data_IF_016199583060
#
_entry.id   IF_016199583060
#
_cell.length_a   1.000
_cell.length_b   1.000
_cell.length_c   1.000
_cell.angle_alpha   90.00
_cell.angle_beta   90.00
_cell.angle_gamma   90.00
#
_symmetry.space_group_name_H-M   'P 1'
#
loop_
_entity.id
_entity.type
_entity.pdbx_description
1 polymer ?
#
# COMPACT_ATOMS: atom_id res chain seq x y z
N UNK A 1 3.63 14.24 9.43
CA UNK A 1 5.22 14.24 8.75
C UNK A 1 6.23 13.51 10.49
N UNK A 2 6.92 12.79 9.76
CA UNK A 2 7.76 12.37 10.77
C UNK A 2 9.06 13.19 11.57
N UNK A 3 9.02 13.93 11.79
CA UNK A 3 10.26 15.16 11.85
C UNK A 3 11.94 14.57 12.24
N UNK A 4 11.67 13.34 12.08
CA UNK A 4 13.51 12.41 12.28
C UNK A 4 13.80 12.08 10.88
N UNK A 5 15.37 11.68 11.22
CA UNK A 5 16.30 11.14 10.32
C UNK A 5 16.82 9.70 10.58
N UNK A 6 15.98 8.93 9.98
CA UNK A 6 15.95 7.71 10.18
C UNK A 6 17.55 7.13 9.35
N UNK A 7 18.27 6.88 10.64
CA UNK A 7 19.72 5.88 10.31
C UNK A 7 19.54 4.55 10.45
N UNK A 8 19.88 3.59 9.75
CA UNK A 8 19.80 2.21 10.48
C UNK A 8 21.44 1.49 9.23
N UNK A 9 22.00 0.60 9.46
CA UNK A 9 22.80 -0.35 9.46
C UNK A 9 23.17 -1.97 9.54
N UNK A 10 23.81 -2.59 9.05
CA UNK A 10 23.77 -4.18 9.75
C UNK A 10 25.14 -3.90 10.42
N UNK A 11 24.71 -4.39 11.82
CA UNK A 11 26.02 -4.63 12.28
C UNK A 11 27.06 -5.12 11.63
N UNK A 12 28.89 -5.20 11.98
CA UNK A 12 29.68 -6.45 11.40
C UNK A 12 29.13 -7.77 12.30
N UNK A 13 29.05 -8.99 11.78
CA UNK A 13 28.56 -10.04 12.52
C UNK A 13 30.18 -11.02 12.83
N UNK A 14 29.69 -11.20 13.65
CA UNK A 14 30.72 -12.52 13.78
C UNK A 14 30.05 -13.88 13.08
N UNK A 15 31.16 -14.68 13.02
CA UNK A 15 30.61 -15.87 11.62
C UNK A 15 29.77 -16.51 12.37
N UNK A 16 28.41 -17.08 11.74
CA UNK A 16 27.53 -17.93 12.33
C UNK A 16 26.28 -17.40 13.02
N UNK A 17 26.03 -16.25 13.07
CA UNK A 17 25.09 -15.21 13.46
C UNK A 17 24.31 -14.60 12.46
N UNK A 18 22.86 -14.45 12.68
CA UNK A 18 21.97 -13.87 12.12
C UNK A 18 22.25 -12.39 12.18
N UNK A 19 22.81 -11.49 11.54
CA UNK A 19 22.76 -10.03 12.28
C UNK A 19 21.36 -9.28 11.88
N UNK A 20 21.07 -8.97 13.06
CA UNK A 20 19.86 -8.00 13.06
C UNK A 20 20.38 -6.60 12.01
N UNK A 21 19.27 -5.88 11.21
CA UNK A 21 19.57 -4.94 10.81
C UNK A 21 19.01 -3.73 12.06
N UNK A 22 20.13 -2.75 12.22
CA UNK A 22 19.69 -1.78 13.51
C UNK A 22 18.59 -0.28 12.82
N UNK A 23 17.63 0.10 13.38
CA UNK A 23 17.51 1.06 12.93
C UNK A 23 17.09 2.36 14.39
N UNK A 24 17.58 3.72 14.00
CA UNK A 24 17.42 4.56 15.28
C UNK A 24 17.14 5.54 14.68
N UNK A 25 15.37 6.53 15.29
CA UNK A 25 15.17 7.86 14.99
C UNK A 25 16.06 8.70 15.28
N UNK A 26 16.59 10.01 14.78
CA UNK A 26 17.67 10.89 15.31
C UNK A 26 16.63 11.86 15.11
N UNK A 27 16.83 13.06 15.98
CA UNK A 27 16.40 14.02 16.06
C UNK A 27 17.56 15.12 14.53
N UNK A 28 17.34 15.67 13.82
CA UNK A 28 17.61 16.27 12.56
C UNK A 28 18.89 17.27 13.20
N UNK A 29 18.24 17.87 13.98
CA UNK A 29 18.90 19.40 14.70
C UNK A 29 20.43 18.90 15.70
N UNK A 30 19.56 18.01 16.66
CA UNK A 30 20.28 17.49 17.73
C UNK A 30 21.31 16.29 17.76
N UNK A 31 21.02 15.70 16.71
CA UNK A 31 21.77 13.80 16.59
C UNK A 31 21.44 12.96 17.91
N UNK A 32 20.97 13.34 18.76
CA UNK A 32 19.58 12.62 19.92
C UNK A 32 19.24 11.56 19.17
N UNK A 33 18.93 10.49 19.64
CA UNK A 33 18.22 9.71 19.90
C UNK A 33 16.44 9.72 19.93
N UNK A 34 15.38 9.75 19.04
CA UNK A 34 14.50 10.33 19.35
C UNK A 34 13.61 8.49 20.24
N UNK A 35 13.51 8.74 21.63
CA UNK A 35 12.79 7.41 22.12
C UNK A 35 11.78 7.26 21.62
N UNK A 36 10.40 7.10 20.38
CA UNK A 36 9.26 6.94 20.32
C UNK A 36 8.65 5.59 21.24
N UNK A 37 7.71 6.42 21.38
CA UNK A 37 7.20 5.17 22.49
C UNK A 37 6.47 4.17 21.64
N UNK A 38 6.90 2.63 22.08
CA UNK A 38 6.52 1.41 21.74
C UNK A 38 5.21 1.24 21.54
N UNK A 39 4.62 1.42 20.36
CA UNK A 39 3.26 1.19 20.06
C UNK A 39 3.11 -0.07 18.89
N UNK A 40 2.50 -1.23 18.92
CA UNK A 40 2.07 -2.07 17.67
C UNK A 40 0.98 -1.34 17.54
N UNK A 41 0.69 -0.12 17.28
CA UNK A 41 -1.26 0.41 17.09
C UNK A 41 -1.11 0.27 15.39
N UNK A 42 -0.24 0.96 14.74
CA UNK A 42 0.08 1.20 13.05
C UNK A 42 0.63 -0.43 12.44
N UNK A 43 1.62 -1.09 12.97
CA UNK A 43 1.94 -2.70 12.70
C UNK A 43 0.67 -3.19 12.87
N UNK A 44 0.06 -3.62 13.85
CA UNK A 44 -1.19 -4.30 13.62
C UNK A 44 -1.87 -3.67 12.77
N UNK A 45 -2.90 -3.24 12.18
CA UNK A 45 -3.72 -2.39 12.08
C UNK A 45 -3.36 -2.66 10.79
N UNK A 46 -1.82 -2.55 9.68
CA UNK A 46 -1.18 -2.44 8.76
C UNK A 46 -1.75 -4.31 8.46
N UNK A 47 -1.12 -5.57 9.26
CA UNK A 47 -1.09 -6.28 9.42
C UNK A 47 -2.13 -7.25 9.37
N UNK A 48 -3.61 -6.77 10.21
CA UNK A 48 -4.82 -7.35 10.21
C UNK A 48 -5.46 -6.96 8.52
N UNK A 49 -5.30 -5.75 8.10
CA UNK A 49 -5.78 -5.16 7.17
C UNK A 49 -5.65 -6.10 5.77
N UNK A 50 -4.09 -6.65 5.52
CA UNK A 50 -4.07 -7.49 4.19
C UNK A 50 -4.13 -9.05 4.94
N UNK A 51 -3.70 -9.31 5.92
CA UNK A 51 -3.84 -11.10 6.20
C UNK A 51 -4.32 -11.28 7.53
N UNK A 52 -5.16 -10.37 7.90
CA UNK A 52 -6.16 -10.63 9.57
C UNK A 52 -4.91 -11.17 10.19
N UNK A 53 -3.99 -10.83 10.83
CA UNK A 53 -3.11 -11.51 11.74
C UNK A 53 -2.79 -13.19 11.29
N UNK A 54 -3.56 -13.48 10.22
CA UNK A 54 -2.91 -14.93 9.88
C UNK A 54 -2.04 -15.82 9.36
N UNK A 55 -1.12 -16.49 9.54
CA UNK A 55 -0.14 -16.55 8.67
C UNK A 55 -0.25 -16.84 7.52
N UNK A 56 0.96 -16.66 6.53
CA UNK A 56 0.66 -16.53 4.84
C UNK A 56 0.97 -18.44 4.88
N UNK A 57 -0.09 -18.70 3.82
CA UNK A 57 -0.52 -17.38 2.53
C UNK A 57 -2.58 -17.67 3.02
N UNK A 58 -2.74 -18.34 4.22
CA UNK A 58 -4.34 -18.27 4.27
C UNK A 58 -4.77 -16.56 4.45
N UNK A 59 -4.44 -15.91 4.80
CA UNK A 59 -4.31 -14.36 5.33
C UNK A 59 -4.95 -13.87 4.31
N UNK A 60 -3.97 -13.77 3.08
CA UNK A 60 -3.55 -12.95 2.20
C UNK A 60 -4.95 -13.44 1.20
N UNK A 61 -5.08 -15.42 1.69
CA UNK A 61 -6.34 -15.23 0.19
C UNK A 61 -7.41 -15.09 0.93
N UNK A 62 -7.90 -14.87 2.11
CA UNK A 62 -9.29 -14.40 2.29
C UNK A 62 -9.35 -13.14 2.17
N UNK A 63 -8.70 -12.10 2.31
CA UNK A 63 -8.34 -10.67 1.96
C UNK A 63 -8.75 -10.18 0.91
N UNK A 64 -7.88 -11.21 0.04
CA UNK A 64 -7.94 -11.02 -1.55
C UNK A 64 -9.25 -11.56 -2.24
N UNK A 65 -9.77 -12.72 -1.70
CA UNK A 65 -10.97 -13.49 -2.30
C UNK A 65 -12.66 -12.18 -1.82
N UNK A 66 -12.02 -12.13 -0.67
CA UNK A 66 -13.30 -11.00 -0.21
C UNK A 66 -13.45 -9.43 -0.80
N UNK A 67 -12.29 -9.37 -1.43
CA UNK A 67 -11.82 -8.04 -2.71
C UNK A 67 -12.44 -8.50 -3.69
N UNK A 68 -11.87 -9.63 -4.29
CA UNK A 68 -12.44 -9.76 -5.30
C UNK A 68 -14.50 -9.86 -5.68
N UNK A 69 -14.62 -10.58 -4.48
CA UNK A 69 -16.31 -10.64 -4.33
C UNK A 69 -16.88 -8.97 -3.93
N UNK A 70 -16.43 -8.06 -3.29
CA UNK A 70 -16.15 -6.95 -3.65
C UNK A 70 -16.46 -6.04 -4.99
N UNK A 71 -15.38 -6.19 -5.05
CA UNK A 71 -15.20 -5.73 -6.86
C UNK A 71 -16.32 -6.54 -7.47
N UNK A 72 -16.98 -7.53 -7.61
CA UNK A 72 -17.72 -7.94 -8.67
C UNK A 72 -19.45 -7.52 -8.55
N UNK A 73 -19.36 -7.31 -6.72
CA UNK A 73 -20.68 -6.90 -6.44
C UNK A 73 -20.69 -5.27 -6.46
N UNK A 74 -19.60 -4.28 -6.69
CA UNK A 74 -19.76 -2.93 -6.82
C UNK A 74 -20.04 -2.91 -8.30
N UNK A 75 -19.48 -3.62 -9.10
CA UNK A 75 -19.47 -3.77 -10.66
C UNK A 75 -20.99 -4.02 -11.33
N UNK A 76 -21.51 -5.03 -10.38
CA UNK A 76 -23.04 -5.93 -10.32
C UNK A 76 -23.90 -4.61 -10.40
N UNK A 77 -23.82 -4.12 -8.54
CA UNK A 77 -24.41 -2.64 -8.35
C UNK A 77 -24.77 -1.71 -9.56
N UNK A 78 -23.45 -1.15 -10.10
CA UNK A 78 -23.68 -0.15 -11.37
C UNK A 78 -24.28 -0.17 -12.20
N UNK A 79 -24.06 -1.36 -12.69
CA UNK A 79 -24.98 -2.15 -14.02
C UNK A 79 -26.55 -2.36 -13.70
N UNK A 80 -26.72 -2.90 -12.27
CA UNK A 80 -28.22 -3.15 -11.69
C UNK A 80 -29.03 -1.69 -11.91
N UNK A 81 -28.55 -1.39 -11.07
CA UNK A 81 -28.90 0.19 -10.42
C UNK A 81 -28.75 2.03 -11.51
N UNK A 82 -28.70 1.27 -12.79
CA UNK A 82 -28.62 2.45 -13.82
C UNK A 82 -29.34 3.61 -13.30
N UNK A 83 -30.77 3.29 -12.64
CA UNK A 83 -31.94 4.88 -12.32
C UNK A 83 -30.74 5.34 -11.20
N UNK A 84 -29.95 4.85 -10.16
CA UNK A 84 -29.48 5.29 -8.97
C UNK A 84 -28.99 6.60 -9.52
N UNK A 85 -28.36 6.62 -10.57
CA UNK A 85 -27.61 8.41 -10.57
C UNK A 85 -28.75 9.47 -10.80
N UNK A 86 -29.94 9.11 -11.63
CA UNK A 86 -30.73 10.19 -11.31
C UNK A 86 -32.10 10.24 -9.56
N UNK A 87 -31.91 9.23 -9.16
CA UNK A 87 -32.65 9.34 -7.80
C UNK A 87 -31.65 9.62 -6.81
N UNK A 88 -30.27 9.59 -6.97
CA UNK A 88 -29.54 10.82 -6.37
C UNK A 88 -30.06 12.02 -5.50
N UNK A 89 -30.78 12.53 -6.98
CA UNK A 89 -30.94 14.10 -6.73
C UNK A 89 -32.36 14.34 -6.30
N UNK A 90 -33.13 12.71 -5.83
CA UNK A 90 -34.22 13.34 -5.24
C UNK A 90 -34.39 12.29 -4.05
N UNK A 91 -33.97 13.69 -3.05
CA UNK A 91 -33.95 12.77 -1.42
C UNK A 91 -35.55 13.19 -1.02
N UNK A 92 -36.21 11.89 -0.55
CA UNK A 92 -37.62 12.12 -0.06
C UNK A 92 -37.88 12.22 1.56
N UNK A 93 -37.74 12.97 2.15
CA UNK A 93 -37.41 13.16 3.54
C UNK A 93 -39.00 12.78 3.96
N UNK A 94 -38.94 12.23 5.08
CA UNK A 94 -40.19 11.89 6.12
C UNK A 94 -41.31 10.05 5.49
N UNK A 95 -40.53 9.27 4.66
CA UNK A 95 -41.32 7.98 4.68
C UNK A 95 -40.26 6.97 5.17
N UNK A 96 -39.99 6.88 6.39
CA UNK A 96 -39.25 5.89 7.21
C UNK A 96 -38.38 4.97 6.47
N UNK A 97 -38.44 3.69 6.47
CA UNK A 97 -37.81 2.62 5.71
C UNK A 97 -37.50 3.02 4.51
N UNK A 98 -38.22 3.92 3.38
CA UNK A 98 -37.82 4.23 1.78
C UNK A 98 -36.97 5.52 2.23
N UNK A 99 -37.38 6.76 3.38
CA UNK A 99 -36.06 7.74 3.37
C UNK A 99 -34.44 6.90 4.05
N UNK A 100 -34.82 5.62 4.64
CA UNK A 100 -33.33 5.21 4.76
C UNK A 100 -32.56 4.35 3.64
N UNK A 101 -33.43 3.83 2.55
CA UNK A 101 -32.97 3.25 1.25
C UNK A 101 -32.29 4.20 0.40
N UNK A 102 -33.23 5.53 0.21
CA UNK A 102 -32.61 6.56 -0.03
C UNK A 102 -31.30 7.02 0.47
N UNK A 103 -31.50 7.67 1.62
CA UNK A 103 -29.57 7.66 2.18
C UNK A 103 -28.37 6.41 2.06
N UNK A 104 -28.97 5.26 2.15
CA UNK A 104 -28.10 4.05 2.01
C UNK A 104 -27.94 4.26 0.21
N UNK A 105 -28.75 4.57 -0.29
CA UNK A 105 -28.44 5.17 -2.29
C UNK A 105 -27.27 6.12 -2.37
N UNK A 106 -27.84 7.33 -1.68
CA UNK A 106 -26.90 8.35 -1.92
C UNK A 106 -25.33 8.39 -0.99
N UNK A 107 -25.60 7.66 0.29
CA UNK A 107 -24.18 7.41 0.31
C UNK A 107 -23.56 6.41 -0.31
N UNK A 108 -24.36 5.52 -0.73
CA UNK A 108 -23.26 4.47 -1.82
C UNK A 108 -22.50 4.87 -3.19
N UNK A 109 -23.41 5.91 -3.63
CA UNK A 109 -22.93 6.93 -5.06
C UNK A 109 -21.67 7.66 -4.59
N UNK A 110 -21.87 8.19 -3.54
CA UNK A 110 -20.80 9.37 -2.88
C UNK A 110 -19.48 8.78 -2.88
N UNK A 111 -19.42 7.44 -2.17
CA UNK A 111 -17.99 6.72 -1.48
C UNK A 111 -17.86 5.34 -3.12
N UNK A 112 -18.97 5.43 -3.92
CA UNK A 112 -18.54 4.65 -5.01
C UNK A 112 -17.26 4.60 -4.98
N UNK A 113 -16.98 5.71 -6.29
CA UNK A 113 -15.36 5.74 -6.97
C UNK A 113 -14.25 5.53 -6.02
N UNK A 114 -14.56 5.63 -4.34
CA UNK A 114 -13.19 5.66 -3.46
C UNK A 114 -13.36 3.93 -3.78
N UNK A 115 -14.57 3.13 -3.00
CA UNK A 115 -14.25 1.63 -2.97
C UNK A 115 -14.07 1.10 -4.24
N UNK A 116 -14.11 1.37 -5.74
CA UNK A 116 -14.21 0.45 -6.90
C UNK A 116 -12.68 0.92 -6.67
N UNK A 117 -12.18 2.29 -6.28
CA UNK A 117 -10.56 2.10 -6.29
C UNK A 117 -9.82 1.60 -4.94
N UNK A 118 -9.75 1.59 -4.11
CA UNK A 118 -9.66 0.62 -3.03
C UNK A 118 -9.51 -0.68 -3.18
N UNK A 119 -10.70 -1.20 -3.59
CA UNK A 119 -10.89 -2.89 -4.06
C UNK A 119 -10.02 -3.14 -5.47
N UNK A 120 -10.16 -2.08 -5.99
CA UNK A 120 -9.14 -2.64 -7.93
C UNK A 120 -8.14 -2.53 -7.15
N UNK A 121 -7.35 -1.77 -6.40
CA UNK A 121 -5.95 -1.66 -6.26
C UNK A 121 -5.18 -2.96 -5.25
N UNK A 122 -6.40 -3.18 -4.58
CA UNK A 122 -6.08 -4.50 -3.94
C UNK A 122 -5.45 -5.47 -4.37
N UNK A 123 -6.50 -5.87 -5.51
CA UNK A 123 -6.11 -6.89 -6.39
C UNK A 123 -4.86 -6.44 -7.24
N UNK A 124 -4.94 -5.42 -7.59
CA UNK A 124 -3.39 -5.05 -8.53
C UNK A 124 -2.16 -5.50 -7.57
N UNK A 125 -2.31 -4.95 -6.26
CA UNK A 125 -1.26 -5.55 -4.44
C UNK A 125 -0.91 -7.08 -5.28
N UNK A 126 -1.71 -7.67 -5.00
CA UNK A 126 -2.18 -9.44 -5.16
C UNK A 126 -2.10 -9.96 -6.32
N UNK A 127 -1.73 -9.01 -7.64
CA UNK A 127 -2.20 -9.43 -8.72
C UNK A 127 -1.19 -11.01 -9.00
N UNK A 128 -0.22 -11.42 -8.66
CA UNK A 128 0.65 -12.05 -8.51
C UNK A 128 -0.16 -13.82 -7.95
N UNK A 129 -1.14 -13.29 -6.95
CA UNK A 129 -1.53 -14.35 -6.63
C UNK A 129 -2.97 -15.29 -7.02
N UNK A 130 -3.60 -13.51 -7.32
CA UNK A 130 -5.06 -13.71 -8.08
C UNK A 130 -4.61 -14.39 -9.71
N UNK A 131 -4.16 -14.30 -10.36
CA UNK A 131 -4.02 -14.07 -11.59
C UNK A 131 -2.60 -13.96 -12.24
N UNK A 132 -1.58 -15.34 -11.99
CA UNK A 132 -0.17 -15.76 -11.72
C UNK A 132 -0.02 -15.99 -13.18
N UNK A 133 -1.21 -16.48 -14.47
CA UNK A 133 -0.89 -17.06 -15.44
C UNK A 133 -0.47 -16.37 -16.26
N UNK A 134 -0.87 -14.79 -16.16
CA UNK A 134 -0.28 -14.13 -17.71
C UNK A 134 0.88 -13.86 -16.95
N UNK A 135 1.50 -13.68 -16.05
CA UNK A 135 3.27 -13.85 -15.55
C UNK A 135 3.70 -14.95 -16.20
N UNK A 136 3.46 -16.46 -15.99
CA UNK A 136 3.52 -17.13 -16.21
C UNK A 136 3.40 -17.56 -17.77
N UNK A 137 3.12 -16.92 -18.43
CA UNK A 137 2.81 -17.52 -20.03
C UNK A 137 4.12 -16.33 -20.39
N UNK A 138 4.87 -15.48 -19.66
CA UNK A 138 5.85 -14.73 -20.19
C UNK A 138 6.87 -15.39 -19.45
N UNK A 139 7.05 -15.65 -18.37
CA UNK A 139 8.51 -16.04 -17.33
C UNK A 139 8.18 -17.26 -17.07
N UNK A 140 9.63 -17.97 -16.74
CA UNK A 140 9.24 -19.25 -16.02
C UNK A 140 9.27 -18.82 -14.50
N UNK A 141 9.34 -17.93 -13.63
CA UNK A 141 9.04 -17.71 -12.53
C UNK A 141 8.21 -16.42 -12.08
N UNK A 142 7.58 -16.11 -11.11
CA UNK A 142 7.02 -15.03 -10.67
C UNK A 142 8.18 -13.85 -10.55
N UNK A 143 8.93 -14.77 -9.79
CA UNK A 143 10.65 -14.03 -9.42
C UNK A 143 11.29 -13.36 -10.49
N UNK A 144 11.06 -14.13 -11.35
CA UNK A 144 11.65 -13.81 -12.69
C UNK A 144 11.53 -11.98 -12.73
N UNK A 145 9.85 -12.06 -13.58
CA UNK A 145 9.20 -10.94 -13.52
C UNK A 145 9.49 -9.88 -12.22
N UNK A 146 9.67 -9.98 -11.36
CA UNK A 146 10.00 -8.78 -10.05
C UNK A 146 10.94 -8.49 -10.26
N UNK A 147 12.26 -9.08 -10.46
CA UNK A 147 13.53 -8.80 -11.18
C UNK A 147 13.64 -7.68 -11.83
N UNK A 148 13.31 -8.46 -13.00
CA UNK A 148 12.79 -7.25 -14.45
C UNK A 148 12.59 -6.17 -14.16
N UNK A 149 10.77 -6.25 -13.45
CA UNK A 149 10.30 -4.96 -13.29
C UNK A 149 10.77 -4.19 -12.01
N UNK A 150 11.34 -4.60 -11.11
CA UNK A 150 11.87 -3.81 -10.28
C UNK A 150 13.19 -4.16 -9.74
N UNK A 151 13.75 -3.63 -10.89
CA UNK A 151 15.58 -3.94 -11.10
C UNK A 151 16.46 -3.16 -9.41
N UNK A 152 16.84 -4.06 -8.80
CA UNK A 152 17.84 -3.50 -7.79
C UNK A 152 18.99 -3.37 -8.36
N UNK A 153 19.75 -2.20 -7.38
CA UNK A 153 21.06 -1.93 -7.99
C UNK A 153 22.03 -3.06 -7.40
N UNK A 154 23.18 -3.44 -8.21
CA UNK A 154 23.39 -4.79 -8.00
C UNK A 154 24.54 -4.48 -6.59
N UNK A 155 24.40 -5.29 -5.76
CA UNK A 155 25.07 -5.09 -4.75
C UNK A 155 26.50 -6.12 -4.93
N UNK A 156 27.72 -5.07 -5.25
CA UNK A 156 29.10 -5.57 -5.26
C UNK A 156 29.42 -6.50 -3.96
N UNK A 157 30.12 -7.62 -4.25
CA UNK A 157 30.70 -8.25 -2.57
C UNK A 157 31.86 -7.31 -2.45
N UNK A 158 32.08 -7.01 -1.55
CA UNK A 158 33.66 -6.36 -0.75
C UNK A 158 34.47 -6.81 -1.44
N UNK A 159 35.11 -5.95 -1.74
CA UNK A 159 36.93 -6.42 -2.82
C UNK A 159 37.75 -7.29 -1.09
N UNK A 160 37.56 -6.50 0.08
CA UNK A 160 38.74 -6.95 1.45
C UNK A 160 39.67 -5.75 1.24
N UNK A 161 39.50 -4.69 0.05
CA UNK A 161 40.34 -3.49 0.08
C UNK A 161 39.76 -2.37 0.61
N UNK A 162 40.90 -1.64 1.31
CA UNK A 162 40.10 -0.55 2.65
C UNK A 162 40.54 0.90 1.07
N UNK A 163 39.03 1.35 1.51
CA UNK A 163 39.29 2.71 0.68
C UNK A 163 38.36 3.50 1.31
N UNK A 164 38.86 4.98 1.59
CA UNK A 164 38.23 6.03 2.05
C UNK A 164 37.13 6.83 1.01
N UNK A 165 35.78 6.55 1.95
CA UNK A 165 34.47 6.71 1.88
C UNK A 165 34.64 8.37 1.18
N UNK A 166 33.99 8.73 0.04
CA UNK A 166 33.89 9.96 -0.68
C UNK A 166 33.05 11.17 0.70
N UNK A 167 32.92 12.19 0.41
CA UNK A 167 32.01 12.76 0.95
C UNK A 167 30.54 12.51 0.43
N UNK A 168 29.23 12.47 1.70
CA UNK A 168 28.65 12.43 0.83
C UNK A 168 27.45 13.55 0.42
N UNK A 169 27.88 15.00 0.49
CA UNK A 169 27.24 16.01 0.94
C UNK A 169 27.00 16.53 -0.74
N UNK A 170 28.82 16.67 -1.61
CA UNK A 170 28.60 17.02 -2.90
C UNK A 170 27.71 15.65 -3.43
N UNK A 171 27.56 14.54 -3.56
CA UNK A 171 26.83 13.41 -4.25
C UNK A 171 25.49 13.76 -3.66
N UNK A 172 24.81 14.29 -2.73
CA UNK A 172 23.57 15.01 -2.29
C UNK A 172 23.50 16.03 -3.34
N UNK A 173 24.36 16.79 -3.40
CA UNK A 173 23.89 18.57 -4.06
C UNK A 173 24.09 18.05 -6.02
N UNK A 174 24.74 16.53 -6.14
CA UNK A 174 24.63 16.80 -7.63
C UNK A 174 23.56 15.38 -8.06
N UNK A 175 23.09 14.68 -7.03
CA UNK A 175 21.89 14.00 -7.52
C UNK A 175 20.78 15.10 -7.33
N UNK A 176 20.28 16.14 -6.42
CA UNK A 176 19.85 17.26 -6.63
C UNK A 176 19.60 18.23 -7.76
N UNK A 177 20.81 18.27 -8.56
CA UNK A 177 21.09 19.46 -9.46
C UNK A 177 20.66 18.42 -10.69
N UNK A 178 20.61 17.19 -10.89
CA UNK A 178 20.42 16.20 -12.13
C UNK A 178 18.94 16.00 -12.13
N UNK A 179 18.18 16.23 -11.08
CA UNK A 179 16.28 15.62 -10.87
C UNK A 179 16.18 17.25 -10.91
N UNK A 180 15.13 17.29 -12.40
CA UNK A 180 14.51 17.90 -12.86
C UNK A 180 13.62 18.54 -11.71
N UNK A 181 13.09 17.88 -10.84
CA UNK A 181 11.88 17.57 -9.32
C UNK A 181 11.96 16.60 -8.22
N UNK A 182 12.36 17.70 -7.14
CA UNK A 182 12.65 16.83 -6.28
C UNK A 182 13.41 16.78 -5.34
N UNK A 183 14.05 16.27 -4.38
CA UNK A 183 14.81 16.68 -3.36
C UNK A 183 15.44 14.61 -3.09
N UNK A 184 16.91 14.42 -2.44
CA UNK A 184 17.44 13.06 -2.48
C UNK A 184 16.27 13.07 -0.70
N UNK A 185 15.80 11.29 -0.79
CA UNK A 185 14.84 11.00 0.23
C UNK A 185 15.65 9.71 0.96
N UNK A 186 16.90 9.69 0.48
CA UNK A 186 17.42 8.24 1.07
C UNK A 186 18.40 8.33 0.94
N UNK A 187 19.80 8.21 1.28
CA UNK A 187 21.01 7.27 0.91
C UNK A 187 21.09 6.08 1.29
N UNK A 188 21.66 5.23 0.87
CA UNK A 188 22.41 4.31 0.76
C UNK A 188 23.97 3.65 0.42
N UNK A 189 24.25 3.41 1.94
CA UNK A 189 25.93 3.12 1.51
C UNK A 189 25.70 1.81 1.31
N UNK A 190 26.22 0.71 0.47
CA UNK A 190 27.17 -0.69 0.69
C UNK A 190 28.13 -0.50 0.79
N UNK A 191 29.22 -1.44 1.21
CA UNK A 191 30.59 -1.94 1.82
C UNK A 191 31.10 -0.47 2.04
N UNK A 192 30.77 0.17 3.17
CA UNK A 192 31.49 1.78 3.46
C UNK A 192 33.01 0.94 3.67
N UNK A 193 34.12 1.96 3.47
CA UNK A 193 35.45 1.95 3.80
C UNK A 193 35.96 0.44 2.70
N UNK A 194 35.37 0.24 2.10
CA UNK A 194 35.60 -0.67 1.05
C UNK A 194 36.21 -0.23 -0.63
N UNK A 195 37.05 -0.80 -1.65
CA UNK A 195 37.07 -0.31 -3.17
C UNK A 195 36.17 -0.12 -3.75
N UNK A 196 34.98 -1.11 -3.81
CA UNK A 196 33.87 -1.20 -3.73
C UNK A 196 32.35 -0.55 -3.29
N UNK A 197 32.99 0.57 -2.58
CA UNK A 197 31.97 1.04 -1.73
C UNK A 197 30.66 1.38 -3.10
N UNK A 198 29.61 1.85 -2.47
CA UNK A 198 28.50 2.05 -3.57
C UNK A 198 27.64 3.18 -2.95
N UNK A 199 26.99 4.36 -3.52
CA UNK A 199 26.21 5.19 -2.62
C UNK A 199 25.21 5.37 -4.05
N UNK A 200 24.14 4.88 -3.09
CA UNK A 200 22.76 5.08 -3.98
C UNK A 200 22.27 6.21 -3.23
N UNK A 201 21.82 7.07 -4.25
CA UNK A 201 20.64 8.16 -3.96
C UNK A 201 19.33 7.89 -4.70
N UNK A 202 18.24 7.61 -3.57
CA UNK A 202 16.66 7.70 -4.30
C UNK A 202 16.07 9.16 -3.48
N UNK A 203 15.42 9.55 -4.84
CA UNK A 203 14.39 10.33 -4.77
C UNK A 203 13.25 10.25 -3.81
N UNK A 204 12.98 11.77 -2.68
CA UNK A 204 12.42 12.02 -1.85
C UNK A 204 10.57 11.37 -2.83
N UNK A 205 10.11 10.44 -2.46
CA UNK A 205 8.72 10.38 -2.82
C UNK A 205 7.16 10.76 -1.65
N UNK A 206 7.64 11.39 -0.84
CA UNK A 206 6.91 12.09 -0.19
C UNK A 206 5.85 13.10 -0.97
N UNK A 207 4.75 13.09 -0.70
CA UNK A 207 3.55 13.60 -1.27
C UNK A 207 3.01 13.12 -2.83
N UNK A 208 4.12 12.61 -3.15
CA UNK A 208 3.70 11.84 -4.52
C UNK A 208 3.04 10.69 -4.53
N UNK A 209 1.99 10.13 -5.81
CA UNK A 209 0.86 9.20 -5.41
C UNK A 209 1.57 7.99 -6.26
N UNK A 210 2.52 8.33 -6.59
CA UNK A 210 3.30 6.97 -7.52
C UNK A 210 4.54 7.12 -6.73
N UNK A 211 5.26 5.83 -5.83
CA UNK A 211 6.26 6.21 -4.88
C UNK A 211 7.00 6.23 -6.01
N UNK A 212 7.83 7.09 -6.24
CA UNK A 212 9.22 6.83 -6.82
C UNK A 212 10.84 6.30 -6.25
N UNK A 213 10.65 5.04 -6.49
CA UNK A 213 11.61 4.08 -6.40
C UNK A 213 12.12 3.85 -7.26
N UNK A 214 12.15 4.52 -8.88
CA UNK A 214 12.71 4.34 -9.88
C UNK A 214 14.12 5.41 -10.36
N UNK A 215 14.12 6.53 -9.97
CA UNK A 215 14.78 7.46 -10.05
C UNK A 215 16.12 7.39 -8.92
N UNK A 216 16.97 6.05 -9.22
CA UNK A 216 17.75 5.89 -8.38
C UNK A 216 19.14 6.44 -9.14
N UNK A 217 20.08 6.58 -8.47
CA UNK A 217 21.28 7.31 -8.82
C UNK A 217 22.19 7.07 -7.96
N UNK A 218 23.23 6.29 -8.60
CA UNK A 218 24.39 5.20 -8.39
C UNK A 218 25.47 5.70 -8.25
N UNK A 219 26.47 5.96 -7.60
CA UNK A 219 27.94 6.64 -7.22
C UNK A 219 28.59 5.57 -6.81
N UNK A 220 30.23 6.06 -7.43
CA UNK A 220 30.93 5.57 -6.41
C UNK A 220 31.55 5.48 -5.19
N UNK A 221 31.92 4.70 -4.55
CA UNK A 221 31.88 5.59 -3.04
C UNK A 221 33.46 5.63 -2.87
N UNK A 222 33.79 5.89 -3.37
CA UNK A 222 35.34 6.23 -3.95
C UNK A 222 35.78 6.90 -4.84
N UNK A 223 35.40 7.21 -5.50
CA UNK A 223 35.96 8.57 -7.16
C UNK A 223 34.87 9.29 -6.62
N UNK A 224 33.91 9.25 -6.10
CA UNK A 224 32.30 9.79 -6.25
C UNK A 224 31.79 10.17 -8.01
N UNK A 225 32.24 9.24 -8.74
CA UNK A 225 31.54 9.27 -10.00
C UNK A 225 30.39 8.73 -10.40
N UNK A 226 29.39 9.22 -10.82
CA UNK A 226 28.22 8.42 -11.46
C UNK A 226 28.34 7.39 -11.95
N UNK A 227 27.89 6.13 -11.30
CA UNK A 227 28.06 4.79 -12.00
C UNK A 227 26.97 4.27 -12.85
N UNK A 228 25.35 4.56 -12.33
CA UNK A 228 24.48 4.30 -12.95
C UNK A 228 23.30 4.56 -12.59
N UNK A 229 22.14 4.95 -13.65
CA UNK A 229 21.41 6.05 -13.58
C UNK A 229 19.94 4.69 -13.90
N UNK A 230 19.34 3.90 -12.83
CA UNK A 230 18.11 3.38 -12.53
C UNK A 230 17.54 3.80 -13.94
N UNK A 231 16.87 3.48 -15.26
CA UNK A 231 15.92 3.59 -16.24
C UNK A 231 15.02 4.48 -15.27
N UNK A 232 13.60 5.40 -16.33
CA UNK A 232 12.59 5.58 -16.05
C UNK A 232 11.80 4.44 -16.14
N UNK A 233 10.74 3.91 -15.51
CA UNK A 233 9.99 2.79 -15.27
C UNK A 233 9.38 2.62 -16.43
N UNK A 234 8.40 1.75 -17.18
CA UNK A 234 7.52 1.59 -18.00
C UNK A 234 6.46 1.75 -17.35
N UNK A 235 5.60 2.63 -18.83
CA UNK A 235 3.98 3.23 -17.98
C UNK A 235 3.13 2.25 -17.41
N UNK A 236 3.01 0.89 -17.57
CA UNK A 236 2.46 -0.20 -17.08
C UNK A 236 2.60 -0.13 -15.51
N UNK A 237 4.12 -0.28 -15.20
CA UNK A 237 4.36 -0.07 -13.81
C UNK A 237 4.06 1.25 -13.14
N UNK A 238 4.41 2.27 -13.73
CA UNK A 238 3.74 3.78 -13.08
C UNK A 238 2.29 3.91 -12.77
N UNK A 239 1.34 3.31 -13.56
CA UNK A 239 -0.09 2.80 -13.48
C UNK A 239 -0.18 1.70 -12.21
N UNK A 240 0.61 0.97 -11.88
CA UNK A 240 0.25 0.08 -11.19
C UNK A 240 0.98 0.18 -9.75
N UNK A 241 2.26 1.21 -9.68
CA UNK A 241 2.73 1.93 -8.92
C UNK A 241 1.82 2.94 -7.86
N UNK A 242 1.20 3.79 -8.84
CA UNK A 242 0.20 4.91 -8.68
C UNK A 242 -1.08 4.15 -7.66
N UNK A 243 -1.74 3.23 -8.73
CA UNK A 243 -2.74 2.19 -7.71
C UNK A 243 -1.88 1.86 -6.37
N UNK A 244 -0.85 1.45 -6.04
CA UNK A 244 -0.44 0.93 -4.80
C UNK A 244 -0.47 2.42 -3.82
N UNK A 245 -0.23 3.22 -4.05
CA UNK A 245 0.09 4.61 -3.32
C UNK A 245 -1.16 5.11 -3.45
N UNK A 246 -2.19 5.47 -4.36
CA UNK A 246 -3.78 5.21 -4.41
C UNK A 246 -3.98 4.45 -2.66
N UNK A 247 -4.44 3.04 -2.91
CA UNK A 247 -4.60 2.30 -1.35
C UNK A 247 -3.56 2.59 -0.57
N UNK A 248 -3.00 2.77 -0.26
CA UNK A 248 -1.53 2.91 1.14
C UNK A 248 -2.09 4.11 1.26
N UNK A 249 -2.10 5.17 0.51
CA UNK A 249 -2.57 6.50 1.03
C UNK A 249 -1.03 7.16 1.93
N UNK A 250 -0.16 7.00 1.02
CA UNK A 250 1.10 7.84 2.25
C UNK A 250 1.64 9.60 1.49
N UNK A 251 1.10 9.37 0.22
CA UNK A 251 0.74 10.95 -0.16
C UNK A 251 -0.19 11.74 0.74
N UNK A 252 -1.36 10.95 1.20
CA UNK A 252 -2.56 11.73 1.44
C UNK A 252 -2.01 12.83 2.80
N UNK A 253 -2.16 14.12 2.88
CA UNK A 253 -2.04 14.97 3.67
C UNK A 253 -3.44 14.90 4.74
N UNK A 254 -3.51 15.75 6.05
CA UNK A 254 -4.35 15.22 6.87
C UNK A 254 -5.86 15.06 6.94
N UNK A 255 -6.02 16.07 5.94
CA UNK A 255 -7.91 16.11 5.45
C UNK A 255 -8.06 15.09 4.79
N UNK A 256 -7.02 15.01 3.63
CA UNK A 256 -6.77 13.48 2.46
C UNK A 256 -7.09 12.10 3.48
N UNK A 257 -6.41 12.31 4.38
CA UNK A 257 -6.48 10.75 5.11
C UNK A 257 -7.81 10.54 6.14
N UNK A 258 -8.44 11.89 7.02
CA UNK A 258 -9.56 11.87 7.47
C UNK A 258 -10.85 11.80 6.41
N UNK A 259 -11.20 12.02 4.70
CA UNK A 259 -12.14 11.13 4.05
C UNK A 259 -11.65 9.97 3.67
N UNK A 260 -10.09 9.71 3.49
CA UNK A 260 -10.31 8.05 3.85
C UNK A 260 -11.06 7.11 4.73
N UNK A 261 -10.75 7.88 6.19
CA UNK A 261 -11.33 7.64 6.76
C UNK A 261 -12.51 7.31 7.67
N UNK A 262 -13.04 8.68 6.91
CA UNK A 262 -14.51 8.71 6.70
C UNK A 262 -15.46 7.51 5.63
N UNK A 263 -14.64 7.51 4.54
CA UNK A 263 -14.78 6.74 3.16
C UNK A 263 -14.60 5.04 3.96
N UNK A 264 -14.09 4.96 4.83
CA UNK A 264 -13.81 3.74 5.17
C UNK A 264 -15.09 2.89 6.36
N UNK A 265 -15.24 3.71 6.86
CA UNK A 265 -16.59 4.15 7.96
C UNK A 265 -18.25 4.11 7.33
N UNK A 266 -17.56 4.70 6.60
CA UNK A 266 -19.24 4.72 5.70
C UNK A 266 -19.21 3.23 4.87
N UNK A 267 -18.44 2.77 4.50
CA UNK A 267 -18.18 1.52 3.84
C UNK A 267 -18.56 0.13 4.86
N UNK A 268 -18.24 0.53 5.55
CA UNK A 268 -18.46 -0.63 6.92
C UNK A 268 -19.95 -0.27 7.29
N UNK A 269 -20.50 0.93 7.38
CA UNK A 269 -21.80 1.20 7.77
C UNK A 269 -22.59 1.01 6.73
N UNK A 270 -22.50 0.97 5.15
CA UNK A 270 -22.94 0.50 4.46
C UNK A 270 -23.12 -1.35 4.48
N UNK A 271 -22.21 -2.19 4.62
CA UNK A 271 -21.97 -3.72 4.30
C UNK A 271 -23.41 -3.81 5.66
N UNK A 272 -23.43 -2.85 6.90
CA UNK A 272 -23.69 -3.44 8.08
C UNK A 272 -25.16 -3.43 7.74
N UNK A 273 -25.05 -2.19 7.30
CA UNK A 273 -26.70 -1.67 7.19
C UNK A 273 -27.49 -2.36 6.26
N UNK A 274 -27.00 -2.53 5.12
CA UNK A 274 -27.40 -3.77 4.11
C UNK A 274 -27.85 -4.88 4.13
N UNK A 275 -26.97 -5.43 5.16
CA UNK A 275 -27.30 -7.05 6.42
C UNK A 275 -28.54 -6.70 7.11
N UNK A 276 -28.57 -5.59 7.75
CA UNK A 276 -29.74 -5.29 8.71
C UNK A 276 -30.79 -5.48 7.87
N UNK A 277 -30.69 -4.90 6.68
CA UNK A 277 -32.09 -4.77 5.90
C UNK A 277 -32.66 -6.30 5.14
N UNK A 278 -31.55 -6.87 4.56
CA UNK A 278 -31.63 -7.63 4.48
C UNK A 278 -32.08 -8.97 5.29
N UNK A 279 -31.82 -9.03 6.57
CA UNK A 279 -32.22 -10.06 7.67
C UNK A 279 -33.65 -9.65 8.04
N UNK A 280 -33.97 -8.15 8.12
CA UNK A 280 -35.21 -8.23 8.40
C UNK A 280 -36.66 -8.38 7.46
N UNK A 281 -36.17 -7.76 5.92
CA UNK A 281 -37.17 -8.90 4.76
C UNK A 281 -37.04 -10.10 4.75
N UNK A 282 -36.47 -10.79 5.42
CA UNK A 282 -35.98 -12.45 4.85
C UNK A 282 -36.94 -13.36 6.20
N UNK A 283 -36.26 -12.53 7.69
CA UNK A 283 -37.52 -12.88 8.66
C UNK A 283 -38.92 -13.01 8.19
N UNK A 284 -39.44 -12.07 7.85
CA UNK A 284 -40.56 -11.41 6.91
C UNK A 284 -40.94 -12.38 6.23
N UNK A 285 -40.53 -12.94 5.39
CA UNK A 285 -40.80 -13.51 4.07
C UNK A 285 -40.72 -15.16 4.84
N UNK A 286 -39.47 -15.46 5.94
CA UNK A 286 -40.03 -17.15 6.19
C UNK A 286 -41.03 -17.23 7.53
N UNK A 287 -41.42 -15.68 8.01
CA UNK A 287 -42.42 -15.75 9.21
C UNK A 287 -43.26 -17.16 9.02
N UNK A 288 -43.55 -17.33 8.01
CA UNK A 288 -45.00 -18.07 7.61
C UNK A 288 -44.55 -19.34 6.77
N UNK A 289 -43.03 -19.43 7.35
CA UNK A 289 -42.37 -21.25 6.97
C UNK A 289 -42.04 -21.33 8.55
N UNK A 290 -42.29 -22.30 8.89
CA UNK A 290 -42.46 -22.71 10.52
C UNK A 290 -40.65 -23.73 10.47
N UNK A 291 -39.70 -23.60 9.38
CA UNK A 291 -38.38 -24.05 9.56
C UNK A 291 -38.04 -22.42 8.66
N UNK A 292 -36.98 -22.12 9.91
CA UNK A 292 -35.71 -21.04 9.40
C UNK A 292 -34.63 -21.65 9.05
N UNK A 293 -34.68 -21.06 7.33
CA UNK A 293 -33.14 -21.87 6.68
C UNK A 293 -32.16 -21.24 7.25
N UNK A 294 -31.09 -22.27 7.25
CA UNK A 294 -30.19 -22.24 7.84
C UNK A 294 -28.87 -20.88 7.74
N UNK A 295 -29.04 -20.21 6.79
CA UNK A 295 -29.04 -19.07 6.06
C UNK A 295 -29.52 -18.09 7.39
N UNK A 296 -30.29 -17.83 8.00
CA UNK A 296 -30.90 -17.20 9.21
C UNK A 296 -30.25 -17.45 10.56
N UNK A 297 -30.41 -19.17 10.99
CA UNK A 297 -30.21 -19.31 12.11
C UNK A 297 -28.50 -18.88 12.19
N UNK A 298 -27.51 -18.94 10.75
CA UNK A 298 -26.00 -18.90 11.52
C UNK A 298 -25.23 -17.00 11.25
N UNK A 299 -27.07 -16.21 11.26
CA UNK A 299 -26.75 -14.66 11.51
C UNK A 299 -27.19 -14.63 13.14
N UNK A 300 -28.21 -15.36 13.03
CA UNK A 300 -29.20 -15.08 14.39
C UNK A 300 -28.02 -15.48 15.39
N UNK A 301 -27.27 -16.74 15.33
CA UNK A 301 -26.18 -17.21 16.05
C UNK A 301 -24.97 -16.08 16.71
N UNK A 302 -24.89 -14.84 15.98
CA UNK A 302 -23.43 -13.90 15.71
C UNK A 302 -24.06 -12.92 16.16
#
# INVERSE_FOLDING_TARGET
RTPGLTVGWLPEGKAGQRNNFVRKLLDPQTGSEVQARETRGGDFFYRFHYQLQMPHPWGRWLATSAAMVMFVALISGIIIHKKVFKEFFTFRPRKGQRSWLDGHNALGILVLPFHLMITYSSLVIFMSMVMPASILSQYDTVQAFYREAFPSPETVKPAGQPAPLVALAPLVNAANAKWDSGQVGRVIVNNPGDSTAVVLLTRDDKGSIVPDRGGALTFSGVSGELQNEVPQRPTALLIASGMYGLHVGHFAEPLLRWLYFIFGVAGTAMIGTGLVMWLGKRQLKHAKTGVLPLELRLVEVL
#
